data_IF_754316215351
#
_entry.id   IF_754316215351
#
_cell.length_a   1.000
_cell.length_b   1.000
_cell.length_c   1.000
_cell.angle_alpha   90.00
_cell.angle_beta   90.00
_cell.angle_gamma   90.00
#
_symmetry.space_group_name_H-M   'P 1'
#
loop_
_entity.id
_entity.type
_entity.pdbx_description
1 polymer ?
#
# COMPACT_ATOMS: atom_id res chain seq x y z
N UNK A 1 12.91 -59.02 9.07
CA UNK A 1 12.54 -58.49 9.54
C UNK A 1 13.74 -57.80 10.21
N UNK A 2 14.14 -58.38 11.56
CA UNK A 2 15.28 -57.47 12.25
C UNK A 2 16.30 -56.38 11.09
N UNK A 3 17.03 -57.20 10.18
CA UNK A 3 18.07 -56.31 9.33
C UNK A 3 17.49 -55.95 8.31
N UNK A 4 15.73 -55.61 8.33
CA UNK A 4 15.83 -54.68 6.99
C UNK A 4 14.93 -53.60 7.68
N UNK A 5 14.60 -53.49 9.05
CA UNK A 5 14.27 -52.72 10.33
C UNK A 5 15.82 -51.63 10.59
N UNK A 6 16.65 -52.56 10.64
CA UNK A 6 17.75 -51.61 10.74
C UNK A 6 18.45 -50.65 9.72
N UNK A 7 18.42 -51.23 8.32
CA UNK A 7 18.69 -50.63 7.14
C UNK A 7 17.63 -49.38 6.86
N UNK A 8 15.94 -50.10 7.81
CA UNK A 8 15.18 -48.77 6.83
C UNK A 8 15.71 -47.02 8.19
N UNK A 9 15.80 -47.95 9.68
CA UNK A 9 16.64 -46.95 10.13
C UNK A 9 18.02 -45.65 9.96
N UNK A 10 18.53 -46.77 8.90
CA UNK A 10 19.64 -46.04 8.52
C UNK A 10 19.48 -44.78 7.11
N UNK A 11 18.64 -45.22 6.56
CA UNK A 11 17.62 -44.86 5.50
C UNK A 11 17.19 -43.54 5.70
N UNK A 12 15.95 -43.25 7.03
CA UNK A 12 15.62 -42.39 7.87
C UNK A 12 16.09 -41.38 8.44
N UNK A 13 17.25 -41.95 8.87
CA UNK A 13 18.77 -40.94 9.39
C UNK A 13 19.14 -40.46 8.48
N UNK A 14 19.60 -40.96 7.60
CA UNK A 14 20.17 -40.23 5.92
C UNK A 14 19.68 -39.14 5.41
N UNK A 15 18.43 -39.40 5.43
CA UNK A 15 17.36 -38.29 4.80
C UNK A 15 17.33 -37.22 5.72
N UNK A 16 17.18 -37.09 6.93
CA UNK A 16 17.06 -36.39 8.21
C UNK A 16 18.28 -34.96 7.77
N UNK A 17 19.39 -35.55 6.87
CA UNK A 17 20.58 -34.92 6.78
C UNK A 17 20.23 -33.73 5.77
N UNK A 18 19.17 -33.83 4.68
CA UNK A 18 18.65 -33.23 3.97
C UNK A 18 18.28 -32.59 3.82
N UNK A 19 17.87 -31.73 4.94
CA UNK A 19 16.61 -30.58 5.33
C UNK A 19 17.79 -29.54 4.26
N UNK A 20 16.99 -28.36 4.27
CA UNK A 20 17.02 -27.22 3.30
C UNK A 20 16.90 -26.39 4.40
N UNK A 21 18.19 -25.25 4.73
CA UNK A 21 18.11 -23.97 4.99
C UNK A 21 16.87 -23.02 4.88
N UNK A 22 16.54 -22.41 6.12
CA UNK A 22 15.35 -21.71 5.88
C UNK A 22 15.46 -20.40 4.53
N UNK A 23 14.33 -20.37 4.14
CA UNK A 23 14.21 -19.33 2.60
C UNK A 23 14.05 -17.68 2.79
N UNK A 24 14.87 -17.40 2.25
CA UNK A 24 15.19 -15.79 2.48
C UNK A 24 14.25 -14.31 3.25
N UNK A 25 12.96 -15.33 3.05
CA UNK A 25 11.54 -14.39 3.75
C UNK A 25 12.09 -14.95 5.48
N UNK A 26 12.57 -15.49 5.83
CA UNK A 26 13.06 -15.85 7.14
C UNK A 26 14.41 -15.21 7.86
N UNK A 27 14.87 -13.96 6.93
CA UNK A 27 16.16 -13.56 7.30
C UNK A 27 16.24 -12.27 8.39
N UNK A 28 14.37 -11.76 8.37
CA UNK A 28 14.21 -10.44 9.22
C UNK A 28 13.21 -10.71 10.40
N UNK A 29 13.18 -12.39 10.61
CA UNK A 29 11.78 -12.38 11.72
C UNK A 29 12.44 -12.64 12.81
N UNK A 30 12.00 -12.55 14.09
CA UNK A 30 12.28 -12.63 15.68
C UNK A 30 11.77 -13.56 15.91
N UNK A 31 12.61 -14.55 15.76
CA UNK A 31 12.66 -16.54 15.68
C UNK A 31 12.22 -16.63 17.47
N UNK A 32 11.98 -15.59 18.07
CA UNK A 32 12.02 -15.86 19.73
C UNK A 32 10.64 -15.18 20.05
N UNK A 33 9.68 -14.83 18.13
CA UNK A 33 7.83 -14.09 19.01
C UNK A 33 7.57 -15.34 18.26
N UNK A 34 6.76 -16.43 18.77
CA UNK A 34 5.96 -17.44 18.72
C UNK A 34 4.84 -16.75 17.10
N UNK A 35 4.31 -15.51 17.34
CA UNK A 35 3.34 -15.71 16.42
C UNK A 35 3.80 -14.65 15.37
N UNK A 36 4.57 -14.11 15.28
CA UNK A 36 5.73 -13.63 13.93
C UNK A 36 5.99 -15.38 13.06
N UNK A 37 6.68 -15.97 13.82
CA UNK A 37 7.47 -17.30 12.89
C UNK A 37 6.05 -17.77 12.65
N UNK A 38 4.91 -18.13 13.30
CA UNK A 38 3.65 -18.58 12.80
C UNK A 38 3.31 -18.24 11.30
N UNK A 39 3.03 -16.77 11.32
CA UNK A 39 2.70 -16.00 10.70
C UNK A 39 3.14 -16.09 9.28
N UNK A 40 4.78 -16.23 9.19
CA UNK A 40 5.78 -16.31 8.27
C UNK A 40 5.97 -17.67 7.57
N UNK A 41 5.64 -18.88 8.94
CA UNK A 41 4.80 -20.28 7.98
C UNK A 41 3.97 -20.49 6.77
N UNK A 42 2.93 -19.72 7.66
CA UNK A 42 2.25 -19.42 6.57
C UNK A 42 1.85 -18.65 5.31
N UNK A 43 2.67 -17.77 5.30
CA UNK A 43 3.35 -17.05 4.32
C UNK A 43 3.69 -17.80 3.47
N UNK A 44 5.18 -18.50 3.97
CA UNK A 44 5.93 -19.38 2.99
C UNK A 44 4.62 -21.14 2.10
N UNK A 45 4.60 -21.41 3.25
CA UNK A 45 3.39 -22.26 2.68
C UNK A 45 2.41 -21.79 1.61
N UNK A 46 2.04 -20.45 1.87
CA UNK A 46 1.05 -19.75 0.16
C UNK A 46 2.08 -19.47 -0.58
N UNK A 47 3.17 -18.77 -0.75
CA UNK A 47 4.16 -18.57 -1.84
C UNK A 47 4.75 -19.26 -2.25
N UNK A 48 5.28 -20.67 -1.69
CA UNK A 48 5.99 -21.51 -2.21
C UNK A 48 5.86 -22.71 -2.60
N UNK A 49 5.02 -23.45 -2.64
CA UNK A 49 4.28 -24.64 -2.45
C UNK A 49 3.10 -25.52 -3.07
N UNK A 50 3.46 -25.57 -4.55
CA UNK A 50 2.50 -26.78 -4.68
C UNK A 50 2.42 -27.94 -3.68
N UNK A 51 1.30 -28.29 -2.98
CA UNK A 51 1.29 -29.57 -2.23
C UNK A 51 2.09 -31.14 -2.64
N UNK A 52 2.83 -31.37 -2.04
CA UNK A 52 3.63 -32.84 -2.43
C UNK A 52 3.03 -33.39 -1.03
N UNK A 53 3.40 -35.10 -1.48
CA UNK A 53 3.12 -35.93 -0.71
C UNK A 53 4.49 -36.33 -0.55
N UNK A 54 3.70 -36.50 1.29
CA UNK A 54 4.90 -36.47 2.14
C UNK A 54 6.21 -37.81 2.33
N UNK A 55 5.89 -38.88 1.78
CA UNK A 55 7.06 -39.51 1.40
C UNK A 55 8.04 -39.08 0.51
N UNK A 56 7.57 -38.20 -0.51
CA UNK A 56 8.44 -37.71 -1.87
C UNK A 56 9.37 -36.52 -1.09
N UNK A 57 8.46 -35.60 -0.15
CA UNK A 57 9.38 -34.48 0.69
C UNK A 57 10.76 -35.09 1.60
N UNK A 58 10.22 -36.17 2.33
CA UNK A 58 11.00 -36.74 3.13
C UNK A 58 12.02 -37.93 2.54
N UNK A 59 11.90 -38.48 1.28
CA UNK A 59 12.21 -39.28 0.55
C UNK A 59 12.67 -40.77 1.20
N UNK A 60 11.33 -40.99 2.02
CA UNK A 60 10.71 -42.67 2.13
C UNK A 60 9.33 -42.43 1.85
N UNK A 61 9.70 -44.22 1.08
CA UNK A 61 7.93 -44.29 0.33
C UNK A 61 7.57 -45.07 1.93
N UNK A 62 5.53 -44.83 1.40
CA UNK A 62 5.17 -45.76 2.66
C UNK A 62 5.34 -46.92 2.31
N UNK A 63 5.96 -47.92 1.02
CA UNK A 63 6.01 -49.24 0.66
C UNK A 63 7.58 -49.75 1.36
N UNK A 64 7.99 -48.71 1.69
CA UNK A 64 9.60 -49.10 2.39
C UNK A 64 8.82 -49.70 4.07
N UNK A 65 7.75 -48.78 4.72
CA UNK A 65 7.41 -49.02 6.07
C UNK A 65 6.47 -49.98 6.39
N UNK A 66 7.64 -51.47 7.12
CA UNK A 66 6.12 -52.19 7.23
C UNK A 66 4.97 -52.26 7.45
N UNK A 67 4.01 -52.85 7.40
CA UNK A 67 2.56 -52.81 7.99
C UNK A 67 3.01 -53.69 9.45
N UNK A 68 1.67 -53.04 10.13
CA UNK A 68 2.10 -53.36 11.79
C UNK A 68 2.18 -54.64 12.54
N UNK A 69 1.15 -55.61 11.90
CA UNK A 69 1.15 -56.63 11.78
C UNK A 69 2.39 -58.22 11.58
N UNK A 70 3.15 -57.41 11.01
CA UNK A 70 4.87 -57.50 10.44
C UNK A 70 5.80 -57.64 11.81
N UNK A 71 5.54 -56.37 12.71
CA UNK A 71 6.23 -56.13 13.45
C UNK A 71 6.46 -56.37 14.63
N UNK A 72 7.48 -56.46 15.43
CA UNK A 72 7.16 -57.07 17.15
C UNK A 72 6.91 -55.10 17.69
N UNK A 73 6.06 -55.58 19.64
CA UNK A 73 5.83 -54.01 19.87
C UNK A 73 7.42 -53.08 20.16
N UNK A 74 8.21 -53.56 20.24
CA UNK A 74 9.84 -53.19 20.49
C UNK A 74 10.25 -52.46 19.08
N UNK A 75 10.27 -52.87 18.05
CA UNK A 75 10.24 -52.62 16.99
C UNK A 75 9.34 -51.26 16.57
N UNK A 76 8.11 -51.26 16.23
CA UNK A 76 7.14 -50.34 16.38
C UNK A 76 7.63 -48.93 17.12
N UNK A 77 7.68 -49.26 18.36
CA UNK A 77 8.59 -47.96 19.28
C UNK A 77 9.79 -47.22 18.77
N UNK A 78 10.34 -48.36 18.27
CA UNK A 78 11.76 -47.79 17.61
C UNK A 78 11.97 -47.19 16.30
N UNK A 79 10.68 -47.76 15.77
CA UNK A 79 10.51 -47.03 14.22
C UNK A 79 9.58 -45.60 14.54
N UNK A 80 9.22 -45.46 15.12
CA UNK A 80 7.94 -44.52 15.59
C UNK A 80 8.92 -43.20 16.07
N UNK A 81 9.63 -43.81 16.64
CA UNK A 81 10.77 -42.74 17.12
C UNK A 81 11.41 -42.14 16.20
N UNK A 82 12.47 -42.82 15.24
CA UNK A 82 12.69 -42.61 14.29
C UNK A 82 12.06 -41.19 13.20
N UNK A 83 10.69 -42.06 12.94
CA UNK A 83 10.01 -41.28 12.53
C UNK A 83 9.51 -40.01 12.30
N UNK A 84 9.18 -39.99 13.91
CA UNK A 84 8.57 -38.44 14.33
C UNK A 84 9.96 -37.69 14.21
N UNK A 85 11.19 -38.26 14.81
CA UNK A 85 12.54 -37.69 14.62
C UNK A 85 12.65 -36.85 13.57
N UNK A 86 12.39 -37.74 12.26
CA UNK A 86 12.65 -37.09 10.92
C UNK A 86 11.36 -36.26 10.79
N UNK A 87 10.46 -36.50 10.87
CA UNK A 87 9.49 -35.51 10.45
C UNK A 87 9.59 -33.95 11.47
N UNK A 88 10.26 -34.23 12.15
CA UNK A 88 10.44 -32.59 13.42
C UNK A 88 11.65 -32.10 12.75
N UNK A 89 12.72 -32.72 12.17
CA UNK A 89 13.37 -32.21 11.42
C UNK A 89 13.23 -31.50 9.88
N UNK A 90 12.35 -32.09 9.91
CA UNK A 90 11.73 -31.74 8.22
C UNK A 90 10.41 -30.13 9.06
N UNK A 91 10.32 -29.91 9.98
CA UNK A 91 9.58 -29.14 10.49
C UNK A 91 8.21 -29.58 10.64
N UNK A 92 7.85 -31.08 10.18
CA UNK A 92 6.06 -31.64 10.95
C UNK A 92 6.23 -32.28 11.95
N UNK A 93 5.04 -31.90 12.94
CA UNK A 93 4.72 -32.25 13.70
C UNK A 93 3.33 -33.40 14.22
N UNK A 94 3.59 -34.43 14.08
CA UNK A 94 2.82 -35.44 14.40
C UNK A 94 1.82 -35.64 15.27
N UNK A 95 0.03 -34.89 15.45
CA UNK A 95 -0.09 -34.69 16.20
C UNK A 95 -1.32 -35.93 16.83
N UNK A 96 -0.14 -36.33 18.13
CA UNK A 96 -1.35 -37.89 18.59
C UNK A 96 -1.78 -37.64 20.06
N UNK A 97 -2.76 -38.07 20.46
CA UNK A 97 -3.20 -38.10 21.69
C UNK A 97 -2.18 -38.47 23.03
N UNK A 98 -2.50 -37.79 23.95
CA UNK A 98 -1.02 -37.98 24.88
C UNK A 98 -0.58 -39.82 25.21
N UNK A 99 -2.18 -40.17 24.83
CA UNK A 99 -2.40 -41.94 25.80
C UNK A 99 -2.26 -42.29 24.67
N UNK A 100 -2.20 -42.42 23.43
CA UNK A 100 -2.61 -43.66 22.37
C UNK A 100 -1.00 -44.14 22.28
N UNK A 101 -0.85 -45.64 22.07
CA UNK A 101 -0.74 -46.46 22.30
C UNK A 101 0.33 -46.53 20.55
N UNK A 102 1.72 -46.40 21.42
CA UNK A 102 2.99 -46.54 19.85
C UNK A 102 2.21 -47.32 18.49
N UNK A 103 1.81 -48.88 18.66
CA UNK A 103 1.37 -49.53 17.66
C UNK A 103 -0.09 -48.84 16.90
N UNK A 104 -0.59 -48.03 17.66
CA UNK A 104 -1.89 -47.27 16.89
C UNK A 104 -1.23 -45.91 16.62
N UNK A 105 -0.77 -45.14 16.85
CA UNK A 105 0.36 -43.94 15.98
C UNK A 105 0.86 -44.47 14.94
N UNK A 106 1.93 -45.41 15.30
CA UNK A 106 2.22 -46.01 14.15
C UNK A 106 1.67 -46.20 13.01
N UNK A 107 0.75 -47.21 12.76
CA UNK A 107 -0.24 -47.17 12.23
C UNK A 107 -1.31 -46.28 11.92
N UNK A 108 -1.35 -45.25 12.50
CA UNK A 108 -2.39 -43.83 11.74
C UNK A 108 -0.82 -43.10 11.07
N UNK A 109 0.09 -43.14 11.71
CA UNK A 109 1.13 -42.41 10.66
C UNK A 109 1.37 -42.78 9.60
N UNK A 110 1.53 -43.85 9.25
CA UNK A 110 2.00 -44.58 8.34
C UNK A 110 0.57 -45.04 7.39
N UNK A 111 -1.03 -44.53 7.73
CA UNK A 111 -2.05 -44.67 6.99
C UNK A 111 -1.81 -43.34 5.99
N UNK A 112 -1.17 -41.96 6.85
CA UNK A 112 -1.50 -40.54 6.11
C UNK A 112 0.06 -40.09 5.69
N UNK A 113 1.08 -41.16 5.15
CA UNK A 113 2.38 -41.36 4.92
C UNK A 113 2.69 -40.37 3.61
N UNK A 114 1.11 -40.74 3.19
CA UNK A 114 1.63 -40.33 1.78
C UNK A 114 0.49 -39.14 1.46
N UNK A 115 -0.03 -38.44 2.14
CA UNK A 115 -1.02 -37.38 2.03
C UNK A 115 -0.15 -36.06 1.73
N UNK A 116 -0.65 -34.95 1.11
CA UNK A 116 -0.03 -34.01 0.59
C UNK A 116 0.29 -32.71 1.86
N UNK A 117 1.28 -32.26 2.03
CA UNK A 117 2.06 -31.05 2.72
C UNK A 117 2.96 -29.94 1.59
N UNK A 118 2.93 -29.10 2.14
CA UNK A 118 3.55 -28.20 2.11
C UNK A 118 5.12 -27.76 2.78
N UNK A 119 6.32 -28.18 2.26
CA UNK A 119 7.32 -28.34 3.22
C UNK A 119 7.94 -26.56 3.51
N UNK A 120 8.25 -26.70 4.74
CA UNK A 120 8.32 -25.01 5.19
C UNK A 120 10.03 -25.38 5.39
N UNK A 121 10.62 -24.22 5.67
CA UNK A 121 12.07 -23.72 5.82
C UNK A 121 12.14 -23.68 7.11
N UNK A 122 11.14 -23.29 7.57
CA UNK A 122 11.44 -23.09 9.43
C UNK A 122 9.80 -22.95 10.14
N UNK A 123 9.63 -22.51 11.41
CA UNK A 123 8.27 -23.55 12.48
C UNK A 123 7.93 -24.34 12.39
N UNK A 124 6.77 -24.73 12.66
CA UNK A 124 5.99 -26.10 12.95
C UNK A 124 4.87 -26.25 12.37
N UNK A 125 4.54 -27.51 11.91
CA UNK A 125 3.71 -27.89 10.46
C UNK A 125 2.59 -28.92 11.31
N UNK A 126 1.63 -28.62 12.19
CA UNK A 126 1.54 -29.96 12.68
C UNK A 126 0.07 -30.54 11.63
N UNK A 127 0.88 -32.50 11.67
CA UNK A 127 0.40 -32.92 10.72
C UNK A 127 -1.28 -33.49 11.93
N UNK A 128 -2.19 -33.15 11.43
CA UNK A 128 -3.40 -33.92 12.22
C UNK A 128 -3.98 -35.02 11.04
N UNK A 129 -4.59 -35.93 12.12
CA UNK A 129 -5.31 -37.48 12.14
C UNK A 129 -6.05 -37.48 11.79
N UNK A 130 -7.14 -36.39 12.01
CA UNK A 130 -8.71 -36.91 12.33
C UNK A 130 -9.60 -35.79 11.63
N UNK A 131 -10.46 -36.28 10.79
CA UNK A 131 -11.84 -35.71 10.14
C UNK A 131 -12.82 -34.84 11.09
N UNK A 132 -12.73 -35.31 11.88
CA UNK A 132 -13.54 -34.94 13.40
C UNK A 132 -14.60 -35.58 13.55
N UNK A 133 -15.05 -36.69 12.29
CA UNK A 133 -15.98 -37.84 12.33
C UNK A 133 -15.80 -38.88 13.74
N UNK A 134 -16.83 -38.93 14.61
CA UNK A 134 -16.99 -39.72 15.63
C UNK A 134 -16.55 -40.94 14.98
N UNK A 135 -17.49 -41.20 14.24
CA UNK A 135 -17.25 -43.03 13.90
C UNK A 135 -16.69 -43.16 12.86
N UNK A 136 -15.14 -42.70 12.67
CA UNK A 136 -14.50 -42.64 12.14
C UNK A 136 -13.47 -42.04 12.54
N UNK A 137 -13.23 -42.18 14.38
CA UNK A 137 -11.92 -41.41 15.14
C UNK A 137 -11.03 -42.39 14.81
N UNK A 138 -9.69 -42.09 14.51
CA UNK A 138 -7.97 -42.63 14.39
C UNK A 138 -7.99 -43.45 16.17
N UNK A 139 -8.31 -42.79 16.83
CA UNK A 139 -7.50 -42.68 17.48
C UNK A 139 -8.77 -43.52 19.13
N UNK A 140 -9.46 -44.57 18.77
CA UNK A 140 -10.65 -44.85 19.77
C UNK A 140 -10.25 -44.99 20.70
N UNK A 141 -11.06 -44.96 21.98
CA UNK A 141 -10.58 -44.94 23.45
C UNK A 141 -9.05 -43.85 23.81
N UNK A 142 -8.86 -43.44 23.33
CA UNK A 142 -7.96 -42.59 23.36
C UNK A 142 -7.44 -40.74 23.41
N UNK A 143 -8.67 -40.28 22.09
CA UNK A 143 -9.16 -39.46 21.80
C UNK A 143 -10.21 -38.51 22.67
N UNK A 144 -10.37 -38.17 23.54
CA UNK A 144 -11.24 -37.13 24.23
C UNK A 144 -11.43 -36.28 23.27
N UNK A 145 -11.51 -35.36 22.29
CA UNK A 145 -11.48 -34.44 21.85
C UNK A 145 -13.35 -33.81 21.29
N UNK A 146 -13.61 -35.20 21.02
CA UNK A 146 -15.14 -35.08 19.98
C UNK A 146 -15.90 -35.26 21.62
N UNK A 147 -15.71 -35.76 22.25
CA UNK A 147 -16.51 -36.02 23.97
C UNK A 147 -16.64 -34.50 24.43
N UNK A 148 -14.97 -34.09 24.36
CA UNK A 148 -14.81 -32.76 25.04
C UNK A 148 -15.84 -31.78 24.31
N UNK A 149 -15.66 -31.66 23.00
CA UNK A 149 -16.58 -30.84 22.23
C UNK A 149 -18.09 -31.07 22.46
N UNK A 150 -18.33 -32.74 22.99
CA UNK A 150 -19.76 -32.84 23.11
C UNK A 150 -19.97 -32.55 24.07
N UNK A 151 -19.41 -32.24 25.31
CA UNK A 151 -19.82 -31.66 26.77
C UNK A 151 -19.84 -30.92 26.95
N UNK A 152 -18.84 -29.83 26.16
CA UNK A 152 -18.60 -28.33 25.79
C UNK A 152 -20.40 -27.69 25.49
N UNK A 153 -21.05 -28.39 24.42
CA UNK A 153 -22.50 -28.24 23.74
C UNK A 153 -23.36 -28.52 24.74
N UNK A 154 -23.35 -29.17 25.92
CA UNK A 154 -24.36 -29.25 27.20
C UNK A 154 -24.82 -28.41 28.18
N UNK A 155 -23.47 -27.40 28.40
CA UNK A 155 -23.50 -26.55 29.52
C UNK A 155 -23.76 -25.21 28.95
N UNK A 156 -23.90 -24.98 27.67
CA UNK A 156 -24.80 -23.57 27.23
C UNK A 156 -26.39 -23.13 27.51
N UNK A 157 -27.25 -24.00 28.42
CA UNK A 157 -28.37 -23.43 28.34
C UNK A 157 -28.83 -22.71 30.02
N UNK A 158 -27.98 -21.93 30.68
CA UNK A 158 -28.21 -21.63 31.27
C UNK A 158 -26.83 -20.73 31.60
N UNK A 159 -26.59 -19.61 30.75
CA UNK A 159 -25.49 -18.23 30.44
C UNK A 159 -24.51 -18.70 30.12
N UNK A 160 -24.42 -17.99 28.92
CA UNK A 160 -22.86 -17.32 28.28
C UNK A 160 -21.59 -18.15 28.06
N UNK A 161 -21.51 -18.85 26.68
CA UNK A 161 -20.42 -18.24 26.16
C UNK A 161 -20.17 -18.70 24.57
N UNK A 162 -20.48 -18.52 23.42
CA UNK A 162 -20.26 -18.75 21.96
C UNK A 162 -20.28 -19.84 21.34
N UNK A 163 -21.90 -20.15 20.50
CA UNK A 163 -21.76 -21.21 19.82
C UNK A 163 -21.25 -19.68 18.51
N UNK A 164 -20.01 -20.46 17.66
CA UNK A 164 -19.52 -19.50 16.63
C UNK A 164 -19.83 -20.12 15.11
N UNK A 165 -20.86 -19.59 14.92
CA UNK A 165 -21.63 -19.59 13.44
C UNK A 165 -20.28 -19.79 12.72
N UNK A 166 -20.16 -20.52 11.33
CA UNK A 166 -18.84 -20.68 10.28
C UNK A 166 -19.18 -18.86 9.98
N UNK A 167 -20.51 -18.69 9.60
CA UNK A 167 -20.30 -17.29 9.54
C UNK A 167 -20.17 -15.87 10.28
N UNK A 168 -19.97 -16.50 11.92
CA UNK A 168 -18.96 -15.51 12.99
C UNK A 168 -17.59 -16.11 12.88
N UNK A 169 -17.20 -17.38 11.86
CA UNK A 169 -15.59 -17.00 11.73
C UNK A 169 -14.84 -16.47 10.74
N UNK A 170 -15.92 -16.21 9.60
CA UNK A 170 -15.49 -15.28 8.34
C UNK A 170 -15.97 -13.81 9.16
N UNK A 171 -14.61 -12.65 8.99
CA UNK A 171 -14.84 -11.73 9.41
C UNK A 171 -15.90 -11.10 8.77
N UNK A 172 -17.26 -10.53 9.42
CA UNK A 172 -18.00 -10.03 8.91
C UNK A 172 -17.57 -8.89 7.73
N UNK A 173 -18.37 -8.38 6.81
CA UNK A 173 -18.69 -7.47 5.95
C UNK A 173 -17.99 -6.13 6.35
N UNK A 174 -18.34 -6.10 7.91
CA UNK A 174 -17.42 -4.74 8.30
C UNK A 174 -16.28 -5.17 9.20
N UNK A 175 -15.94 -6.24 9.65
CA UNK A 175 -14.51 -6.62 10.01
C UNK A 175 -13.17 -6.78 8.86
N UNK A 176 -13.89 -7.24 7.66
CA UNK A 176 -13.29 -6.83 6.43
C UNK A 176 -12.93 -5.44 6.21
N UNK A 177 -14.35 -5.43 6.48
CA UNK A 177 -13.67 -3.42 6.40
C UNK A 177 -12.70 -2.58 7.07
N UNK A 178 -13.16 -3.21 8.31
CA UNK A 178 -12.29 -2.35 9.41
C UNK A 178 -10.76 -2.67 8.97
N UNK A 179 -10.47 -3.96 8.74
CA UNK A 179 -8.87 -4.73 8.80
C UNK A 179 -8.81 -4.14 7.38
N UNK A 180 -9.22 -3.81 6.05
CA UNK A 180 -8.80 -3.31 4.91
C UNK A 180 -8.35 -1.39 5.33
N UNK A 181 -9.60 -0.82 6.11
CA UNK A 181 -9.04 0.43 6.79
C UNK A 181 -7.82 0.60 7.76
N UNK A 182 -7.26 -0.51 8.62
CA UNK A 182 -6.70 -0.86 9.50
C UNK A 182 -5.40 -0.83 8.55
N UNK A 183 -5.38 -1.79 7.63
CA UNK A 183 -4.18 -2.09 6.83
C UNK A 183 -3.67 -0.95 5.65
N UNK A 184 -5.15 0.03 5.27
CA UNK A 184 -4.68 1.14 4.53
C UNK A 184 -4.53 1.94 5.66
N UNK A 185 -4.44 2.68 6.58
CA UNK A 185 -3.67 3.11 7.71
C UNK A 185 -2.21 2.97 8.06
N UNK A 186 -2.20 1.58 7.96
CA UNK A 186 -0.71 1.49 8.23
C UNK A 186 0.38 1.93 6.62
N UNK A 187 -0.32 1.33 5.56
CA UNK A 187 -0.14 1.30 4.70
C UNK A 187 0.18 3.39 4.08
N UNK A 188 -0.48 4.03 5.03
CA UNK A 188 -0.08 5.44 4.64
C UNK A 188 0.82 5.81 5.68
N UNK A 189 0.44 5.51 6.99
CA UNK A 189 1.59 5.74 8.10
C UNK A 189 3.18 5.55 7.30
N UNK A 190 3.29 3.86 6.85
CA UNK A 190 4.43 3.81 6.49
C UNK A 190 5.03 4.85 5.36
N UNK A 191 4.26 4.85 4.14
CA UNK A 191 4.39 5.94 3.40
C UNK A 191 4.74 6.91 3.47
N UNK A 192 4.14 8.07 4.44
CA UNK A 192 4.94 9.02 5.19
C UNK A 192 6.29 8.72 6.12
N UNK A 193 6.27 7.44 6.65
CA UNK A 193 7.74 7.41 7.91
C UNK A 193 8.37 6.54 6.89
N UNK A 194 8.84 6.02 6.16
CA UNK A 194 9.78 5.96 4.88
C UNK A 194 11.15 6.86 5.15
N UNK A 195 12.28 6.31 5.24
CA UNK A 195 13.28 7.16 5.75
C UNK A 195 13.56 8.21 4.81
N UNK A 196 13.50 9.91 5.19
CA UNK A 196 13.70 10.97 4.15
C UNK A 196 15.31 10.88 3.80
N UNK A 197 16.30 10.02 3.77
CA UNK A 197 17.42 10.06 3.09
C UNK A 197 17.95 9.00 2.31
N UNK A 198 16.55 8.40 1.22
CA UNK A 198 16.71 7.83 0.49
C UNK A 198 17.16 8.17 -0.81
N UNK A 199 18.72 8.01 -0.59
CA UNK A 199 19.08 8.80 -2.51
C UNK A 199 18.31 8.94 -3.56
N UNK A 200 17.45 8.39 -3.62
CA UNK A 200 16.30 7.69 -5.17
C UNK A 200 15.62 8.87 -5.09
N UNK A 201 15.10 9.49 -3.94
CA UNK A 201 13.97 11.13 -3.66
C UNK A 201 14.85 12.15 -4.03
N UNK A 202 14.24 13.68 -4.66
CA UNK A 202 15.24 14.65 -5.24
C UNK A 202 14.47 15.43 -4.04
N UNK A 203 15.43 15.73 -3.06
CA UNK A 203 14.45 16.55 -1.63
C UNK A 203 14.00 18.50 -2.29
N UNK A 204 12.54 18.31 -1.44
CA UNK A 204 12.08 19.56 -1.84
C UNK A 204 11.77 19.80 -3.22
N UNK A 205 11.80 18.71 -4.61
CA UNK A 205 11.25 18.86 -5.67
C UNK A 205 9.90 18.95 -6.15
N UNK A 206 8.75 18.57 -5.06
CA UNK A 206 7.32 19.10 -4.41
C UNK A 206 6.89 20.62 -4.22
N UNK A 207 8.27 21.59 -3.56
CA UNK A 207 8.03 22.76 -3.46
C UNK A 207 7.85 23.50 -4.85
N UNK A 208 8.61 23.41 -5.77
CA UNK A 208 8.42 24.41 -7.12
C UNK A 208 8.23 23.54 -7.92
N UNK A 209 7.10 22.44 -8.01
CA UNK A 209 6.48 22.14 -9.13
C UNK A 209 5.21 22.60 -9.44
N UNK A 210 4.23 22.00 -10.65
CA UNK A 210 3.22 22.54 -11.17
C UNK A 210 1.75 21.55 -11.42
N UNK A 211 2.37 20.51 -10.12
CA UNK A 211 1.34 19.47 -9.24
C UNK A 211 0.58 18.73 -10.65
N UNK A 212 1.23 18.92 -11.78
CA UNK A 212 0.75 17.78 -13.12
C UNK A 212 1.79 16.58 -13.14
N UNK A 213 1.29 15.48 -11.91
CA UNK A 213 2.15 14.70 -11.59
C UNK A 213 2.33 13.27 -13.10
N UNK A 214 0.49 13.45 -13.66
CA UNK A 214 0.38 12.59 -14.78
C UNK A 214 1.34 13.19 -15.85
N UNK A 215 1.93 14.33 -16.22
CA UNK A 215 2.79 14.41 -17.23
C UNK A 215 4.25 14.67 -16.58
N UNK A 216 4.49 14.62 -15.38
CA UNK A 216 5.79 14.82 -14.82
C UNK A 216 6.57 13.52 -15.09
N UNK A 217 8.27 13.98 -15.54
CA UNK A 217 8.44 12.89 -15.84
C UNK A 217 9.65 12.30 -14.39
N UNK A 218 9.38 12.93 -13.34
CA UNK A 218 10.47 12.91 -11.85
C UNK A 218 9.23 11.78 -11.33
N UNK A 219 8.26 11.17 -11.73
CA UNK A 219 7.76 10.66 -10.35
C UNK A 219 7.35 9.27 -9.99
N UNK A 220 9.06 9.15 -10.21
CA UNK A 220 9.88 7.78 -9.88
C UNK A 220 10.60 8.52 -9.07
N UNK A 221 11.02 9.69 -8.75
CA UNK A 221 11.87 10.17 -7.89
C UNK A 221 11.47 11.42 -6.66
N UNK A 222 10.07 11.49 -7.03
CA UNK A 222 9.42 12.21 -6.50
C UNK A 222 8.20 12.01 -5.04
N UNK A 223 8.52 11.86 -3.92
CA UNK A 223 8.16 11.31 -2.51
C UNK A 223 6.53 11.38 -2.93
N UNK A 224 6.20 12.78 -3.14
CA UNK A 224 4.53 12.86 -3.55
C UNK A 224 4.30 11.90 -3.96
N UNK A 225 4.72 11.73 -5.17
CA UNK A 225 4.10 11.10 -6.22
C UNK A 225 4.19 9.61 -6.47
N UNK A 226 4.84 9.32 -5.36
CA UNK A 226 5.06 7.66 -4.73
C UNK A 226 3.85 7.56 -3.50
N UNK A 227 3.51 8.59 -2.75
CA UNK A 227 2.92 8.52 -1.72
C UNK A 227 1.36 8.27 -2.13
N UNK A 228 1.22 9.12 -3.01
CA UNK A 228 0.05 9.24 -4.22
C UNK A 228 -0.93 8.25 -4.66
N UNK A 229 0.70 7.63 -5.09
CA UNK A 229 -0.19 6.15 -5.71
C UNK A 229 -0.13 4.90 -4.46
N UNK A 230 0.63 4.85 -3.44
CA UNK A 230 0.45 4.22 -2.42
C UNK A 230 -0.67 4.29 -1.64
N UNK A 231 -1.25 5.56 -1.44
CA UNK A 231 -2.44 6.32 -1.09
C UNK A 231 -4.18 6.27 -1.81
N UNK A 232 -3.72 5.80 -2.91
CA UNK A 232 -5.17 5.80 -4.22
C UNK A 232 -4.24 4.88 -5.27
N UNK A 233 -4.26 3.48 -5.16
CA UNK A 233 -4.03 3.07 -5.89
C UNK A 233 -5.06 2.09 -7.57
N UNK A 234 -5.72 2.80 -6.76
CA UNK A 234 -7.53 2.42 -7.80
C UNK A 234 -8.09 3.86 -8.30
N UNK A 235 -8.50 3.81 -9.57
CA UNK A 235 -9.35 4.87 -10.13
C UNK A 235 -10.45 5.16 -9.42
N UNK A 236 -11.41 4.03 -8.42
CA UNK A 236 -12.34 4.10 -7.41
C UNK A 236 -11.97 5.16 -6.45
N UNK A 237 -10.71 4.97 -5.98
CA UNK A 237 -10.28 5.71 -4.88
C UNK A 237 -10.03 6.97 -5.27
N UNK A 238 -10.20 7.78 -6.75
CA UNK A 238 -10.22 9.14 -6.74
C UNK A 238 -11.93 9.71 -7.04
N UNK A 239 -12.78 8.89 -6.97
CA UNK A 239 -14.06 9.26 -7.55
C UNK A 239 -14.43 10.12 -6.38
N UNK A 240 -15.14 11.09 -6.42
CA UNK A 240 -15.44 11.87 -5.35
C UNK A 240 -16.65 11.32 -4.64
N UNK A 241 -17.54 10.67 -5.77
CA UNK A 241 -18.89 10.14 -5.45
C UNK A 241 -18.46 8.40 -4.93
N UNK A 242 -17.80 8.28 -4.56
CA UNK A 242 -17.62 6.97 -3.91
C UNK A 242 -17.28 7.17 -2.49
N UNK A 243 -18.26 6.19 -1.67
CA UNK A 243 -17.46 5.87 -0.60
C UNK A 243 -16.34 5.63 -0.03
N UNK A 244 -15.48 5.01 -0.80
CA UNK A 244 -14.24 4.59 -0.51
C UNK A 244 -13.42 5.53 -0.21
N UNK A 245 -13.22 6.63 -1.44
CA UNK A 245 -12.91 8.04 -1.11
C UNK A 245 -12.83 8.74 -0.28
N UNK A 246 -14.05 9.09 0.44
CA UNK A 246 -14.51 9.29 1.91
C UNK A 246 -13.43 9.16 2.96
N UNK A 247 -14.00 7.65 3.17
CA UNK A 247 -12.91 6.51 3.80
C UNK A 247 -11.79 6.75 3.99
N UNK A 248 -10.68 6.89 2.61
CA UNK A 248 -9.79 7.20 2.43
C UNK A 248 -9.01 8.30 2.88
N UNK A 249 -9.74 9.51 2.69
CA UNK A 249 -9.36 11.15 3.51
C UNK A 249 -9.61 11.15 4.30
N UNK A 250 -10.58 10.48 5.25
CA UNK A 250 -10.65 10.15 6.55
C UNK A 250 -9.48 9.59 7.23
N UNK A 251 -9.18 8.26 6.81
CA UNK A 251 -7.85 7.88 7.45
C UNK A 251 -6.59 8.80 7.25
N UNK A 252 -6.54 9.25 6.25
CA UNK A 252 -5.51 10.20 5.61
C UNK A 252 -5.22 11.60 6.81
N UNK A 253 -6.32 12.04 7.22
CA UNK A 253 -6.39 13.22 8.44
C UNK A 253 -6.15 12.46 9.40
N UNK A 254 -6.44 11.22 9.57
CA UNK A 254 -5.68 10.28 10.76
C UNK A 254 -5.40 10.16 11.01
N UNK A 255 -4.18 9.54 10.04
CA UNK A 255 -2.67 9.44 10.21
C UNK A 255 -1.96 10.34 10.58
N UNK A 256 -2.45 11.50 9.78
CA UNK A 256 -1.63 13.07 9.90
C UNK A 256 -2.09 13.29 11.28
N UNK A 257 -3.04 13.57 11.83
CA UNK A 257 -3.26 14.12 13.47
C UNK A 257 -2.34 13.15 14.17
N UNK A 258 -2.36 11.69 14.06
CA UNK A 258 -1.57 10.94 14.88
C UNK A 258 0.34 11.65 15.06
N UNK A 259 0.29 11.48 13.37
CA UNK A 259 1.75 12.04 13.19
C UNK A 259 2.36 13.54 14.21
N UNK A 260 1.49 14.76 13.56
CA UNK A 260 1.51 15.82 14.66
C UNK A 260 1.21 16.03 15.86
N UNK A 261 0.23 15.13 16.41
CA UNK A 261 0.40 14.97 17.88
C UNK A 261 1.67 14.25 18.52
N UNK A 262 2.18 13.28 17.91
CA UNK A 262 3.14 12.68 18.64
C UNK A 262 4.70 13.83 17.77
N UNK A 263 4.77 14.65 17.15
CA UNK A 263 5.35 15.54 16.96
C UNK A 263 5.40 16.94 17.76
N UNK A 264 3.81 17.20 18.11
CA UNK A 264 3.81 18.44 19.17
C UNK A 264 4.54 17.75 20.12
N UNK A 265 4.04 16.40 20.77
CA UNK A 265 4.70 16.06 22.17
C UNK A 265 6.03 15.98 22.21
N UNK A 266 6.86 15.69 20.64
CA UNK A 266 8.19 15.59 21.24
C UNK A 266 9.35 16.99 21.16
N UNK A 267 8.10 17.74 20.21
CA UNK A 267 8.83 19.48 20.22
C UNK A 267 8.38 19.97 21.89
N UNK A 268 7.59 19.40 22.66
CA UNK A 268 7.16 19.66 23.97
C UNK A 268 5.42 21.31 23.58
N UNK A 269 5.11 21.37 22.37
CA UNK A 269 3.99 21.94 21.99
C UNK A 269 2.69 21.69 22.80
N UNK A 270 1.95 22.19 23.11
CA UNK A 270 0.50 21.82 23.82
C UNK A 270 -0.31 22.21 22.38
N UNK A 271 -1.09 21.40 22.12
CA UNK A 271 -2.11 21.35 21.03
C UNK A 271 -3.76 22.39 21.21
N UNK A 272 -3.63 22.26 22.90
CA UNK A 272 -4.85 22.17 23.65
C UNK A 272 -4.91 23.90 24.18
N UNK A 273 -3.78 24.48 23.84
CA UNK A 273 -3.41 25.98 24.00
C UNK A 273 -4.41 26.98 23.10
N UNK A 274 -5.42 27.78 23.26
CA UNK A 274 -6.01 28.30 22.65
C UNK A 274 -4.80 29.38 21.86
N UNK A 275 -4.47 29.02 20.90
CA UNK A 275 -4.13 29.98 19.53
C UNK A 275 -5.31 31.42 19.74
N UNK A 276 -4.39 32.48 19.86
CA UNK A 276 -5.16 33.97 19.82
C UNK A 276 -5.84 33.77 18.28
N UNK A 277 -6.59 33.26 18.13
CA UNK A 277 -7.14 33.42 16.39
C UNK A 277 -6.24 34.95 15.61
N UNK A 278 -5.01 35.03 15.06
CA UNK A 278 -4.39 36.20 14.78
C UNK A 278 -5.16 36.09 14.01
N UNK A 279 -5.57 37.01 13.57
CA UNK A 279 -6.26 37.20 11.77
C UNK A 279 -5.07 37.14 10.70
N UNK A 280 -5.42 36.26 9.60
CA UNK A 280 -4.56 36.15 8.78
C UNK A 280 -4.27 37.58 7.52
N UNK A 281 -3.22 38.33 8.31
CA UNK A 281 -3.03 39.55 7.64
C UNK A 281 -2.56 39.38 6.56
N UNK A 282 -1.40 38.46 6.15
CA UNK A 282 -0.72 38.22 5.18
C UNK A 282 -1.06 37.59 4.15
N UNK A 283 -2.44 36.71 4.44
CA UNK A 283 -3.31 35.62 3.53
C UNK A 283 -4.26 36.56 2.79
N UNK A 284 -4.73 38.14 3.76
CA UNK A 284 -5.81 39.10 3.19
C UNK A 284 -4.77 40.30 2.37
N UNK A 285 -3.70 40.36 2.59
CA UNK A 285 -2.95 40.94 2.24
C UNK A 285 -2.48 40.94 0.31
N UNK A 286 -2.27 39.19 0.49
CA UNK A 286 -2.00 38.56 -0.74
C UNK A 286 -3.46 38.76 -1.41
N UNK A 287 -4.51 38.47 -0.90
CA UNK A 287 -5.74 38.38 -1.55
C UNK A 287 -5.68 39.75 -2.38
N UNK A 288 -5.76 40.74 -1.33
CA UNK A 288 -6.20 42.13 -2.10
C UNK A 288 -4.95 42.71 -2.72
N UNK A 289 -3.95 42.38 -3.40
CA UNK A 289 -3.07 42.33 -4.14
C UNK A 289 -3.36 42.86 -5.67
N UNK A 290 -3.22 43.03 -6.41
CA UNK A 290 -3.92 43.99 -7.65
C UNK A 290 -3.26 42.43 -8.80
N UNK A 291 -2.34 41.58 -8.51
CA UNK A 291 -1.67 40.70 -9.48
C UNK A 291 -2.17 39.34 -9.10
N UNK A 292 -3.10 39.17 -7.61
CA UNK A 292 -3.63 38.00 -7.19
C UNK A 292 -4.95 38.30 -7.80
N UNK A 293 -5.79 39.24 -8.07
CA UNK A 293 -6.82 39.73 -8.24
C UNK A 293 -6.95 39.39 -9.73
N UNK A 294 -5.84 40.27 -10.52
CA UNK A 294 -5.78 39.81 -12.19
C UNK A 294 -5.61 38.36 -12.22
N UNK A 295 -5.10 37.15 -11.42
CA UNK A 295 -4.63 35.98 -11.90
C UNK A 295 -6.17 35.40 -11.43
N UNK A 296 -6.85 36.15 -10.46
CA UNK A 296 -7.81 34.82 -10.19
C UNK A 296 -8.85 35.32 -11.40
N UNK A 297 -8.98 36.40 -11.56
CA UNK A 297 -9.59 37.02 -12.66
C UNK A 297 -9.65 36.16 -13.83
N UNK A 298 -8.55 35.99 -14.40
CA UNK A 298 -8.24 35.25 -15.42
C UNK A 298 -8.34 33.77 -15.05
N UNK A 299 -8.64 33.21 -14.07
CA UNK A 299 -8.65 31.82 -13.97
C UNK A 299 -10.27 31.66 -13.76
N UNK A 300 -10.90 32.24 -13.38
CA UNK A 300 -12.39 32.12 -13.41
C UNK A 300 -12.90 32.44 -14.73
N UNK A 301 -12.24 33.79 -15.66
CA UNK A 301 -12.50 33.66 -17.10
C UNK A 301 -12.16 32.67 -17.64
N UNK A 302 -11.13 31.89 -17.70
CA UNK A 302 -10.74 30.60 -18.32
C UNK A 302 -11.68 29.39 -17.89
N UNK A 303 -11.94 29.35 -16.70
CA UNK A 303 -12.63 28.12 -16.55
C UNK A 303 -14.24 28.19 -17.46
N UNK A 304 -14.67 29.42 -16.57
CA UNK A 304 -16.64 29.86 -17.16
C UNK A 304 -15.92 29.64 -19.30
N UNK A 305 -15.17 30.07 -19.73
CA UNK A 305 -15.03 30.05 -21.35
C UNK A 305 -14.97 28.37 -21.56
N UNK A 306 -13.95 27.79 -21.20
CA UNK A 306 -13.79 26.22 -21.67
C UNK A 306 -15.43 25.83 -21.06
N UNK A 307 -15.79 25.76 -19.81
CA UNK A 307 -17.21 25.36 -19.44
C UNK A 307 -18.45 25.16 -20.61
N UNK A 308 -18.45 26.67 -20.82
CA UNK A 308 -19.92 27.23 -21.78
C UNK A 308 -19.67 26.78 -23.20
N UNK A 309 -18.45 26.70 -23.69
CA UNK A 309 -18.13 26.23 -24.95
C UNK A 309 -17.32 24.64 -24.63
N UNK A 310 -17.52 23.46 -24.11
CA UNK A 310 -17.20 22.36 -23.86
C UNK A 310 -17.92 21.51 -25.33
N UNK A 311 -19.66 22.02 -25.95
CA UNK A 311 -20.17 21.32 -26.97
C UNK A 311 -19.56 22.06 -28.37
N UNK A 312 -18.86 23.39 -28.05
CA UNK A 312 -18.74 24.01 -29.41
C UNK A 312 -16.26 23.51 -29.41
N UNK A 313 -16.14 23.32 -28.52
CA UNK A 313 -14.37 22.33 -28.53
C UNK A 313 -14.86 20.69 -29.17
N UNK A 314 -16.05 19.86 -28.63
CA UNK A 314 -15.99 18.98 -28.83
C UNK A 314 -16.44 18.49 -30.33
N UNK A 315 -17.50 19.72 -30.77
CA UNK A 315 -18.23 19.41 -32.05
C UNK A 315 -16.79 19.87 -33.19
N UNK A 316 -16.29 21.15 -32.89
CA UNK A 316 -14.85 21.26 -33.46
C UNK A 316 -13.30 20.53 -33.60
N UNK A 317 -13.48 19.00 -32.27
CA UNK A 317 -13.23 18.22 -32.38
C UNK A 317 -13.70 17.15 -33.47
N UNK A 318 -14.87 17.05 -33.29
CA UNK A 318 -15.66 15.31 -34.30
C UNK A 318 -15.41 16.39 -35.90
N UNK A 319 -15.23 17.28 -36.06
CA UNK A 319 -15.62 17.71 -37.77
C UNK A 319 -14.18 18.01 -38.55
N UNK A 320 -13.31 17.13 -37.88
CA UNK A 320 -11.42 17.56 -38.64
C UNK A 320 -11.23 15.95 -38.98
N UNK A 321 -10.85 15.75 -40.29
CA UNK A 321 -10.10 14.76 -40.66
C UNK A 321 -9.13 14.27 -40.21
N UNK A 322 -8.08 15.71 -39.73
CA UNK A 322 -6.82 15.77 -39.69
C UNK A 322 -6.30 15.59 -37.87
N UNK A 323 -5.70 14.27 -38.05
CA UNK A 323 -4.98 14.10 -36.67
C UNK A 323 -4.10 14.41 -35.98
N UNK A 324 -3.32 15.32 -36.47
CA UNK A 324 -2.49 16.30 -35.93
C UNK A 324 -2.63 17.23 -35.13
N UNK A 325 -3.67 18.22 -35.66
CA UNK A 325 -4.12 19.66 -35.33
C UNK A 325 -5.24 19.66 -34.12
N UNK A 326 -5.73 18.50 -34.55
CA UNK A 326 -6.53 17.67 -33.37
C UNK A 326 -6.21 17.53 -32.04
N UNK A 327 -4.86 16.60 -32.17
CA UNK A 327 -4.12 16.45 -30.70
C UNK A 327 -3.38 17.72 -30.42
N UNK A 328 -2.91 18.30 -30.77
CA UNK A 328 -2.21 20.01 -30.71
C UNK A 328 -3.26 20.45 -30.05
N UNK A 329 -4.62 20.49 -30.40
CA UNK A 329 -5.83 22.11 -29.75
C UNK A 329 -6.38 20.98 -28.61
N UNK A 330 -5.93 19.40 -28.41
CA UNK A 330 -7.37 18.75 -27.26
C UNK A 330 -5.34 19.21 -26.20
N UNK A 331 -4.17 19.15 -26.38
CA UNK A 331 -3.18 19.36 -25.29
C UNK A 331 -3.07 20.38 -25.36
N UNK A 332 -3.49 21.60 -26.02
CA UNK A 332 -3.45 22.81 -25.41
C UNK A 332 -4.86 23.21 -24.25
N UNK A 333 -5.92 23.11 -24.96
CA UNK A 333 -6.85 22.72 -24.03
C UNK A 333 -6.60 22.02 -22.56
N UNK A 334 -6.03 20.64 -22.74
CA UNK A 334 -5.76 20.29 -21.23
C UNK A 334 -4.52 21.20 -20.22
N UNK A 335 -3.97 21.80 -21.37
CA UNK A 335 -2.88 22.91 -20.51
C UNK A 335 -3.56 24.03 -20.06
N UNK A 336 -4.61 24.54 -20.26
CA UNK A 336 -5.36 25.90 -20.18
C UNK A 336 -6.12 25.37 -19.11
N UNK A 337 -6.83 24.45 -18.88
CA UNK A 337 -7.52 23.67 -17.40
C UNK A 337 -6.73 23.46 -16.79
N UNK A 338 -5.42 22.80 -17.13
CA UNK A 338 -4.70 22.62 -15.66
C UNK A 338 -3.88 23.71 -15.23
N UNK A 339 -3.56 25.04 -15.85
CA UNK A 339 -2.20 26.02 -15.94
C UNK A 339 -3.39 26.78 -15.30
N UNK A 340 -5.01 27.16 -15.60
CA UNK A 340 -6.21 28.34 -15.07
C UNK A 340 -5.99 28.51 -13.63
N UNK A 341 -6.30 27.59 -12.72
CA UNK A 341 -6.22 27.66 -11.48
C UNK A 341 -4.75 27.62 -10.76
N UNK A 342 -3.60 27.28 -11.48
CA UNK A 342 -2.77 26.99 -11.05
C UNK A 342 -1.79 28.17 -10.76
N UNK A 343 -2.01 29.24 -11.90
CA UNK A 343 -1.23 30.67 -11.82
C UNK A 343 -1.71 31.38 -10.46
N UNK A 344 -2.89 31.56 -10.57
CA UNK A 344 -3.58 32.10 -9.50
C UNK A 344 -3.02 31.94 -7.89
N UNK A 345 -3.01 30.42 -7.77
CA UNK A 345 -2.22 30.02 -6.62
C UNK A 345 -1.15 29.81 -6.21
N UNK A 346 -0.14 29.84 -7.50
CA UNK A 346 1.09 30.16 -7.77
C UNK A 346 1.34 31.62 -7.20
N UNK A 347 0.77 32.51 -7.51
CA UNK A 347 0.98 34.22 -7.53
C UNK A 347 0.65 34.43 -5.94
N UNK A 348 -0.64 33.86 -5.43
CA UNK A 348 -1.28 34.32 -4.10
C UNK A 348 0.22 33.45 -2.96
N UNK A 349 0.94 32.01 -3.19
CA UNK A 349 1.83 31.94 -2.96
C UNK A 349 3.16 33.23 -2.32
N UNK A 350 3.41 33.29 -3.70
CA UNK A 350 4.32 34.22 -3.87
C UNK A 350 4.25 35.37 -3.32
N UNK A 351 3.14 36.04 -3.33
CA UNK A 351 2.59 37.06 -2.58
C UNK A 351 2.85 37.06 -1.24
N UNK A 352 2.27 35.74 -0.33
CA UNK A 352 2.52 35.63 0.99
C UNK A 352 3.73 36.07 1.39
N UNK A 353 4.54 34.97 0.78
CA UNK A 353 6.05 34.75 1.25
C UNK A 353 6.55 36.41 1.13
N UNK A 354 6.08 37.18 -0.14
CA UNK A 354 6.59 38.76 -0.54
C UNK A 354 6.10 39.56 0.91
N UNK A 355 5.02 38.91 1.28
CA UNK A 355 4.37 40.06 3.04
C UNK A 355 4.85 39.28 4.21
N UNK A 356 5.28 38.28 4.21
CA UNK A 356 5.62 37.67 5.12
C UNK A 356 7.26 37.51 5.70
N UNK A 357 7.89 39.06 5.62
CA UNK A 357 9.19 40.01 5.10
C UNK A 357 9.58 40.16 6.50
N UNK A 358 9.43 39.54 7.91
CA UNK A 358 9.79 38.94 8.77
C UNK A 358 10.12 38.03 9.75
N UNK A 359 10.36 36.76 8.56
CA UNK A 359 11.16 35.78 8.73
C UNK A 359 12.03 35.63 7.64
N UNK A 360 13.31 34.81 8.33
CA UNK A 360 14.38 34.35 7.79
C UNK A 360 14.58 34.10 6.55
N UNK A 361 15.92 34.66 6.05
CA UNK A 361 16.26 34.97 4.67
C UNK A 361 16.06 33.41 3.89
N UNK A 362 15.71 32.63 4.19
CA UNK A 362 15.56 31.33 3.91
C UNK A 362 13.68 31.39 3.37
N UNK A 363 12.74 32.25 3.89
CA UNK A 363 11.37 32.20 2.85
C UNK A 363 11.54 33.39 1.68
N UNK A 364 12.55 34.19 1.52
CA UNK A 364 12.42 34.82 0.61
C UNK A 364 12.86 34.40 -0.42
N UNK A 365 13.38 32.89 -0.44
CA UNK A 365 13.86 32.49 -1.68
C UNK A 365 13.00 32.05 -2.31
N UNK A 366 11.62 31.05 -1.39
CA UNK A 366 10.84 30.38 -1.78
C UNK A 366 9.46 31.33 -2.61
N UNK A 367 9.33 32.67 -2.80
CA UNK A 367 8.69 33.47 -2.81
C UNK A 367 8.75 33.08 -4.82
N UNK A 368 10.60 33.38 -4.93
CA UNK A 368 11.04 33.18 -6.40
C UNK A 368 10.43 32.24 -7.13
N UNK A 369 11.12 31.12 -5.91
CA UNK A 369 10.31 29.72 -6.66
C UNK A 369 8.87 29.71 -7.15
N UNK A 370 7.92 29.89 -6.15
CA UNK A 370 6.58 29.99 -6.53
C UNK A 370 6.02 30.99 -7.30
N UNK A 371 7.08 32.42 -7.62
CA UNK A 371 6.85 33.13 -8.87
C UNK A 371 6.87 32.48 -10.05
N UNK A 372 8.39 31.65 -10.32
CA UNK A 372 8.98 31.27 -11.31
C UNK A 372 8.05 30.25 -11.94
N UNK A 373 7.40 29.13 -10.64
CA UNK A 373 6.16 28.19 -11.40
C UNK A 373 5.60 28.70 -12.25
N UNK A 374 4.82 29.79 -11.20
CA UNK A 374 3.88 30.99 -12.42
C UNK A 374 4.07 31.38 -13.44
N UNK A 375 5.45 31.88 -13.50
CA UNK A 375 5.97 32.19 -14.57
C UNK A 375 5.83 30.85 -15.85
N UNK A 376 6.42 30.03 -15.90
CA UNK A 376 6.25 29.01 -16.93
C UNK A 376 4.61 28.32 -17.30
N UNK A 377 4.17 28.54 -16.39
CA UNK A 377 2.77 28.09 -16.55
C UNK A 377 1.82 29.18 -17.07
N UNK A 378 2.53 30.43 -16.91
CA UNK A 378 1.87 31.36 -17.94
C UNK A 378 2.37 31.50 -19.51
N UNK A 379 3.42 31.01 -19.73
CA UNK A 379 4.46 31.04 -20.94
C UNK A 379 3.39 29.67 -21.94
N UNK A 380 3.10 28.71 -21.13
CA UNK A 380 2.74 27.92 -21.64
C UNK A 380 1.05 27.81 -21.85
N UNK A 381 0.33 28.75 -20.93
CA UNK A 381 -1.02 29.53 -20.90
C UNK A 381 -1.24 30.27 -22.27
N UNK A 382 0.06 31.37 -22.73
CA UNK A 382 0.17 32.09 -23.76
C UNK A 382 0.30 31.18 -24.96
N UNK A 383 1.27 30.35 -24.84
CA UNK A 383 1.66 29.06 -26.12
C UNK A 383 0.28 28.84 -26.44
N UNK A 384 -0.46 28.13 -25.65
CA UNK A 384 -1.64 27.08 -26.18
C UNK A 384 -3.00 28.30 -26.20
N UNK A 385 -3.12 29.91 -26.03
CA UNK A 385 -3.92 30.35 -26.54
C UNK A 385 -3.53 31.10 -27.61
N UNK A 386 -2.26 31.06 -27.90
CA UNK A 386 -2.31 31.67 -29.00
C UNK A 386 -2.07 30.18 -30.25
N UNK A 387 -1.84 29.07 -30.02
CA UNK A 387 -2.05 27.87 -30.78
C UNK A 387 -4.19 27.57 -31.60
N UNK A 388 -5.05 28.12 -30.14
CA UNK A 388 -6.02 28.21 -30.48
C UNK A 388 -6.61 28.99 -31.07
N UNK A 389 -6.03 30.37 -31.08
CA UNK A 389 -6.45 31.27 -31.61
C UNK A 389 -5.98 30.92 -33.44
N UNK A 390 -5.09 30.83 -33.89
CA UNK A 390 -4.04 30.38 -34.89
C UNK A 390 -5.31 28.93 -35.79
N UNK A 391 -5.42 28.36 -34.77
CA UNK A 391 -6.20 26.82 -35.75
C UNK A 391 -7.66 26.68 -35.14
N UNK A 392 -8.07 27.80 -34.18
CA UNK A 392 -9.75 27.44 -34.08
C UNK A 392 -9.96 28.85 -33.58
N UNK A 393 -9.87 29.83 -35.03
CA UNK A 393 -10.30 31.27 -34.93
C UNK A 393 -11.65 31.70 -34.43
N UNK A 394 -13.09 30.76 -34.54
CA UNK A 394 -14.57 30.95 -34.15
C UNK A 394 -14.45 32.29 -32.79
N UNK A 395 -13.61 32.13 -31.64
CA UNK A 395 -13.67 32.88 -30.30
C UNK A 395 -12.34 33.52 -30.32
N UNK A 396 -11.92 34.28 -31.67
CA UNK A 396 -10.78 35.10 -31.84
C UNK A 396 -10.75 36.17 -30.83
N UNK A 397 -11.78 36.79 -30.64
CA UNK A 397 -11.57 38.41 -29.50
C UNK A 397 -11.64 37.97 -28.52
N UNK A 398 -12.20 36.94 -28.00
CA UNK A 398 -12.33 36.35 -26.48
C UNK A 398 -11.21 35.81 -26.14
N UNK A 399 -10.58 35.58 -27.11
CA UNK A 399 -8.45 34.61 -27.14
C UNK A 399 -7.55 36.01 -26.64
N UNK A 400 -7.85 36.54 -27.93
CA UNK A 400 -7.28 37.93 -28.13
C UNK A 400 -7.36 39.08 -26.30
N UNK A 401 -8.40 38.57 -25.96
CA UNK A 401 -9.04 39.49 -24.51
C UNK A 401 -8.06 38.06 -23.30
N UNK A 402 -7.89 37.27 -23.43
CA UNK A 402 -7.14 36.55 -22.11
C UNK A 402 -5.38 36.63 -22.51
N UNK A 403 -5.15 36.78 -23.51
CA UNK A 403 -3.63 37.02 -24.18
C UNK A 403 -3.27 37.88 -23.48
N UNK A 404 -4.14 39.37 -23.94
CA UNK A 404 -3.76 40.53 -22.53
C UNK A 404 -3.78 40.19 -21.60
N UNK A 405 -4.74 39.66 -20.93
CA UNK A 405 -4.68 39.59 -19.40
C UNK A 405 -3.50 38.61 -19.24
N UNK A 406 -3.01 37.63 -19.94
CA UNK A 406 -1.84 36.59 -19.55
C UNK A 406 -0.43 37.39 -19.49
N UNK A 407 -0.66 38.28 -20.45
CA UNK A 407 0.79 38.92 -20.43
C UNK A 407 0.94 40.32 -19.98
N UNK A 408 -0.19 40.45 -18.87
CA UNK A 408 -0.40 41.85 -18.27
C UNK A 408 0.17 41.19 -16.43
N UNK A 409 -0.46 39.88 -16.47
CA UNK A 409 -0.09 39.08 -15.42
C UNK A 409 1.25 38.54 -15.02
N UNK A 410 2.04 38.65 -16.53
CA UNK A 410 3.53 38.35 -17.10
C UNK A 410 4.21 39.00 -16.61
N UNK A 411 3.92 40.43 -16.93
CA UNK A 411 4.66 41.32 -16.96
C UNK A 411 5.01 42.10 -15.06
N UNK A 412 3.95 41.77 -14.63
CA UNK A 412 3.41 42.13 -12.97
C UNK A 412 4.33 41.55 -12.27
N UNK A 413 4.28 39.84 -12.69
CA UNK A 413 4.84 39.02 -11.63
C UNK A 413 6.55 38.92 -11.95
N UNK A 414 6.82 39.51 -13.22
CA UNK A 414 8.43 39.68 -13.65
C UNK A 414 9.02 41.01 -12.99
N UNK A 415 8.11 42.23 -12.68
CA UNK A 415 8.53 43.32 -11.92
C UNK A 415 8.38 43.36 -10.46
N UNK A 416 7.47 42.18 -9.94
CA UNK A 416 7.51 42.14 -8.40
C UNK A 416 8.54 41.21 -8.26
N UNK A 417 8.62 40.22 -8.88
CA UNK A 417 9.63 39.26 -8.57
C UNK A 417 10.64 39.11 -9.52
N UNK A 418 11.79 40.39 -9.38
CA UNK A 418 12.62 39.91 -10.48
C UNK A 418 13.60 38.53 -10.53
N UNK A 419 13.77 37.83 -9.34
CA UNK A 419 14.77 37.16 -9.58
C UNK A 419 14.24 35.49 -9.84
N UNK A 420 12.51 35.90 -9.80
CA UNK A 420 11.90 34.74 -9.87
C UNK A 420 12.38 33.46 -11.17
N UNK A 421 13.03 34.46 -12.44
CA UNK A 421 13.84 33.91 -13.72
C UNK A 421 14.83 32.83 -13.52
N UNK A 422 15.50 33.37 -12.60
CA UNK A 422 17.06 33.12 -12.24
C UNK A 422 17.05 31.71 -11.23
N UNK A 423 15.68 31.94 -10.29
CA UNK A 423 15.16 30.66 -9.13
C UNK A 423 15.98 29.44 -10.08
N UNK A 424 16.61 28.46 -9.09
CA UNK A 424 17.13 27.28 -9.72
C UNK A 424 15.92 26.29 -8.97
N UNK A 425 15.16 25.46 -9.65
CA UNK A 425 14.25 24.72 -9.37
C UNK A 425 14.72 23.46 -8.61
N UNK A 426 14.94 22.33 -7.56
CA UNK A 426 15.95 21.10 -7.13
C UNK A 426 15.43 19.90 -8.28
N UNK A 427 15.99 19.26 -9.27
CA UNK A 427 15.19 18.51 -10.14
C UNK A 427 15.12 18.80 -11.31
N UNK A 428 14.14 19.97 -11.40
CA UNK A 428 13.99 20.13 -12.33
C UNK A 428 14.93 21.32 -13.37
N UNK A 429 15.96 21.58 -12.80
CA UNK A 429 16.72 22.56 -13.58
C UNK A 429 18.37 21.80 -12.95
N UNK A 430 18.37 20.61 -12.43
CA UNK A 430 19.94 19.71 -12.03
C UNK A 430 19.81 18.97 -13.91
N UNK A 431 20.93 19.97 -14.44
CA UNK A 431 20.92 19.18 -15.98
C UNK A 431 21.13 17.79 -15.66
#
# INVERSE_FOLDING_TARGET
MERYIEQLIEDIRHSATRVQPPGELWEDVDMDNPNEVKDISFVEQYINGEPQQLSLIIGIGKEQLPPPNQLRDTQVTLLLNEMVQLLRKFHFVPDFPEKAPDNLRYKVLRDHWDDEHVLVGAGEVHIEFCDYDETQCPFPGYCTVCKEIREESKDTRGKTDIETDIDDLLPTPEEIKKEERLNRKMRIKDAFQRDTDNEQFIPGIYNYCDRWCERCPFTTRCRVAEIEKEITPDQSSSDIQSPEFWETLTDIFKVTREMVEKDAARLGIDLDTEDNDEPDIVGKKADEHPLSKLAIEYARYAGQLLQKNIEYFSNYAKNRENSEVLKTIANDLEIIQWDHMLIGAKLHRALTGLYEQELPEIIQEDMNGSANVALISIDRSISSWSNLLKNNPGMEDLYLKILNQLSRIQKQTKDIFPDAINFYRPGFDDN
#
